data_IF_889446943554
#
_entry.id   IF_889446943554
#
_cell.length_a   1.000
_cell.length_b   1.000
_cell.length_c   1.000
_cell.angle_alpha   90.00
_cell.angle_beta   90.00
_cell.angle_gamma   90.00
#
_symmetry.space_group_name_H-M   'P 1'
#
loop_
_entity.id
_entity.type
_entity.pdbx_description
1 polymer ?
#
# COMPACT_ATOMS: atom_id res chain seq x y z
N UNK A 1 20.62 8.82 12.70
CA UNK A 1 19.13 8.36 12.68
C UNK A 1 19.25 7.32 12.76
N UNK A 2 18.19 6.56 14.52
CA UNK A 2 18.36 5.06 14.24
C UNK A 2 17.22 4.29 13.70
N UNK A 3 17.80 3.05 12.58
CA UNK A 3 17.38 2.49 11.89
C UNK A 3 16.02 1.90 12.48
N UNK A 4 14.69 2.37 12.21
CA UNK A 4 13.48 1.49 12.32
C UNK A 4 13.69 0.13 11.82
N UNK A 5 13.04 -1.40 12.28
CA UNK A 5 12.99 -2.40 11.33
C UNK A 5 11.44 -2.09 11.26
N UNK A 6 11.20 -3.13 9.90
CA UNK A 6 10.08 -3.40 9.51
C UNK A 6 9.26 -4.61 10.18
N UNK A 7 9.77 -5.39 11.30
CA UNK A 7 9.10 -5.96 11.92
C UNK A 7 8.13 -5.73 12.82
N UNK A 8 8.47 -4.89 13.11
CA UNK A 8 7.51 -3.74 14.56
C UNK A 8 6.59 -3.16 13.62
N UNK A 9 6.28 -2.77 12.04
CA UNK A 9 5.46 -2.60 11.77
C UNK A 9 3.90 -2.95 12.37
N UNK A 10 3.01 -2.01 12.57
CA UNK A 10 1.73 -2.22 12.45
C UNK A 10 0.36 -1.86 11.14
N UNK A 11 0.33 -2.94 10.31
CA UNK A 11 -0.34 -2.97 9.66
C UNK A 11 -1.94 -2.92 9.38
N UNK A 12 -2.75 -2.10 8.76
CA UNK A 12 -4.05 -2.19 9.55
C UNK A 12 -4.68 -1.56 8.40
N UNK A 13 -5.49 -2.63 7.67
CA UNK A 13 -6.11 -2.82 6.59
C UNK A 13 -8.05 -2.53 6.64
N UNK A 14 -8.97 -1.66 5.66
CA UNK A 14 -10.40 -1.75 6.40
C UNK A 14 -10.63 -2.65 5.73
N UNK A 15 -11.46 -3.85 6.21
CA UNK A 15 -12.00 -4.99 5.30
C UNK A 15 -13.30 -3.68 4.51
N UNK A 16 -14.18 -4.69 3.91
CA UNK A 16 -15.64 -4.45 3.61
C UNK A 16 -16.56 -3.46 4.21
N UNK A 17 -16.61 -3.71 5.32
CA UNK A 17 -17.60 -3.14 6.22
C UNK A 17 -16.25 -2.46 7.14
N UNK A 18 -15.87 -1.45 6.44
CA UNK A 18 -14.95 -0.36 7.15
C UNK A 18 -14.35 -0.85 8.60
N UNK A 19 -13.94 -1.86 8.50
CA UNK A 19 -13.28 -1.76 10.23
C UNK A 19 -11.90 -2.23 9.88
N UNK A 20 -11.29 -2.26 10.17
CA UNK A 20 -10.05 -2.08 10.59
C UNK A 20 -9.47 -3.54 10.75
N UNK A 21 -8.50 -3.60 10.20
CA UNK A 21 -8.25 -5.42 10.57
C UNK A 21 -6.70 -5.18 10.72
N UNK A 22 -5.85 -5.87 11.25
CA UNK A 22 -4.59 -5.94 11.57
C UNK A 22 -4.00 -7.28 10.90
N UNK A 23 -3.37 -7.12 10.37
CA UNK A 23 -2.22 -8.09 9.13
C UNK A 23 -0.87 -8.03 9.65
N UNK A 24 -0.62 -7.61 10.18
CA UNK A 24 1.01 -7.07 10.33
C UNK A 24 1.59 -8.80 10.60
N UNK A 25 1.36 -9.30 11.20
CA UNK A 25 1.68 -10.65 10.89
C UNK A 25 1.58 -11.41 9.62
N UNK A 26 1.28 -11.31 8.66
CA UNK A 26 1.31 -11.64 7.29
C UNK A 26 1.82 -11.53 6.15
N UNK A 27 1.90 -10.01 6.50
CA UNK A 27 3.13 -9.18 5.95
C UNK A 27 4.46 -9.21 6.05
N UNK A 28 5.26 -9.76 4.92
CA UNK A 28 6.72 -9.94 4.73
C UNK A 28 7.22 -8.72 4.65
N UNK A 29 7.07 -7.72 3.78
CA UNK A 29 7.54 -6.78 3.59
C UNK A 29 6.79 -5.54 2.69
N UNK A 30 7.06 -4.27 2.94
CA UNK A 30 6.41 -2.83 2.46
C UNK A 30 7.18 -1.78 1.78
N UNK A 31 6.22 -1.80 0.49
CA UNK A 31 6.57 -0.06 -0.49
C UNK A 31 5.77 0.89 -0.78
N UNK A 32 6.23 1.71 0.16
CA UNK A 32 5.55 3.03 -0.64
C UNK A 32 6.33 4.03 -1.71
N UNK A 33 6.16 3.93 -2.70
CA UNK A 33 6.90 5.09 -3.77
C UNK A 33 5.99 6.28 -3.19
N UNK A 34 6.79 7.84 -3.27
CA UNK A 34 7.00 8.84 -3.53
C UNK A 34 6.90 9.23 -4.95
N UNK A 35 6.00 9.47 -5.83
CA UNK A 35 6.34 9.82 -7.27
C UNK A 35 5.36 10.67 -8.11
N UNK A 36 6.43 12.26 -8.28
CA UNK A 36 5.98 13.19 -9.15
C UNK A 36 5.54 12.99 -10.30
N UNK A 37 4.97 12.75 -11.20
CA UNK A 37 5.23 12.21 -12.77
C UNK A 37 5.32 13.69 -13.20
N UNK A 38 6.52 14.12 -14.23
CA UNK A 38 6.91 14.93 -14.65
C UNK A 38 6.00 15.36 -15.85
N UNK A 39 5.01 16.87 -16.17
CA UNK A 39 4.54 17.25 -16.96
C UNK A 39 5.31 18.37 -17.70
N UNK A 40 5.18 17.73 -18.77
CA UNK A 40 5.92 18.76 -19.87
C UNK A 40 5.34 19.95 -20.21
N UNK A 41 6.22 20.96 -20.18
CA UNK A 41 5.82 22.11 -20.35
C UNK A 41 6.44 23.09 -21.24
N UNK A 42 7.21 22.45 -22.23
CA UNK A 42 7.66 23.09 -23.32
C UNK A 42 7.28 24.42 -24.35
N UNK A 43 7.46 25.03 -24.16
CA UNK A 43 7.17 26.59 -24.90
C UNK A 43 7.82 26.30 -26.57
N UNK A 44 6.91 27.59 -27.24
CA UNK A 44 7.51 27.74 -28.67
C UNK A 44 8.51 28.51 -28.63
N UNK A 45 10.05 28.33 -28.58
CA UNK A 45 10.75 29.30 -28.41
C UNK A 45 12.15 28.77 -27.12
N UNK A 46 11.28 27.98 -26.47
CA UNK A 46 12.75 27.04 -25.46
C UNK A 46 13.69 26.53 -26.51
N UNK A 47 15.18 26.64 -25.59
CA UNK A 47 16.01 25.49 -26.04
C UNK A 47 16.27 24.20 -25.73
N UNK A 48 15.43 24.35 -25.26
CA UNK A 48 15.16 22.84 -23.62
C UNK A 48 14.63 22.64 -23.41
N UNK A 49 13.56 21.20 -23.18
CA UNK A 49 12.33 20.42 -22.99
C UNK A 49 12.50 21.27 -20.94
N UNK A 50 11.42 21.67 -20.67
CA UNK A 50 10.92 22.23 -19.72
C UNK A 50 9.55 21.21 -18.63
N UNK A 51 10.07 20.86 -17.87
CA UNK A 51 8.95 20.63 -16.79
C UNK A 51 8.33 20.60 -15.23
N UNK A 52 7.34 20.99 -15.40
CA UNK A 52 6.76 20.59 -13.97
C UNK A 52 6.16 19.32 -13.33
N UNK A 53 6.13 19.47 -12.05
CA UNK A 53 6.15 17.93 -11.08
C UNK A 53 4.51 18.21 -11.15
N UNK A 54 3.99 17.10 -11.85
CA UNK A 54 2.78 16.58 -12.21
C UNK A 54 1.56 15.85 -10.46
N UNK A 55 0.58 15.64 -10.49
CA UNK A 55 -0.22 15.29 -9.56
C UNK A 55 0.44 14.13 -8.45
N UNK A 56 0.86 13.93 -7.28
CA UNK A 56 1.57 13.28 -6.47
C UNK A 56 0.78 11.28 -7.02
N UNK A 57 1.83 10.64 -7.70
CA UNK A 57 1.16 9.44 -7.55
C UNK A 57 1.81 8.85 -6.37
N UNK A 58 1.26 7.80 -5.89
CA UNK A 58 1.49 7.26 -4.64
C UNK A 58 0.38 5.75 -4.48
N UNK A 59 1.38 4.67 -4.28
CA UNK A 59 1.12 3.40 -4.16
C UNK A 59 1.40 2.48 -3.42
N UNK A 60 0.58 1.51 -2.63
CA UNK A 60 1.38 0.83 -1.65
C UNK A 60 1.46 -0.54 -2.06
N UNK A 61 2.66 -1.35 -2.26
CA UNK A 61 2.66 -2.44 -2.47
C UNK A 61 3.21 -3.34 -1.00
N UNK A 62 2.52 -4.58 -1.09
CA UNK A 62 2.66 -5.44 0.15
C UNK A 62 2.84 -6.66 -0.27
N UNK A 63 4.14 -7.03 0.24
CA UNK A 63 4.62 -8.68 0.29
C UNK A 63 3.66 -9.81 1.26
N UNK A 64 2.60 -10.50 0.71
CA UNK A 64 1.84 -11.37 1.92
C UNK A 64 1.82 -12.63 1.94
N UNK A 65 1.97 -12.96 3.07
CA UNK A 65 1.60 -14.62 3.06
C UNK A 65 -0.34 -15.05 2.92
N UNK A 66 -0.29 -15.83 2.33
CA UNK A 66 -2.38 -16.57 2.65
C UNK A 66 -2.19 -16.78 3.67
N UNK A 67 -3.31 -16.30 4.61
CA UNK A 67 -3.85 -16.64 5.99
C UNK A 67 -5.24 -16.62 5.43
N UNK A 68 -5.77 -17.45 5.69
CA UNK A 68 -7.52 -17.63 5.39
C UNK A 68 -8.45 -17.19 6.93
N UNK A 69 -7.76 -17.19 8.05
CA UNK A 69 -8.39 -17.00 9.21
C UNK A 69 -9.51 -15.95 8.86
N UNK A 70 -10.61 -15.86 9.71
CA UNK A 70 -11.78 -15.56 9.25
C UNK A 70 -11.23 -13.79 10.50
N UNK A 71 -11.94 -12.54 9.61
CA UNK A 71 -11.72 -11.22 10.29
C UNK A 71 -10.34 -11.03 10.57
N UNK A 72 -9.00 -11.69 9.95
CA UNK A 72 -8.16 -11.44 10.87
C UNK A 72 -6.81 -11.71 9.76
N UNK A 73 -7.14 -12.85 8.99
CA UNK A 73 -6.06 -13.52 7.99
C UNK A 73 -6.34 -12.52 6.96
N UNK A 74 -4.91 -12.31 6.21
CA UNK A 74 -4.74 -10.89 5.33
C UNK A 74 -5.24 -11.46 3.91
N UNK A 75 -5.59 -12.41 3.88
CA UNK A 75 -6.26 -13.49 2.36
C UNK A 75 -7.62 -12.83 2.47
N UNK A 76 -8.45 -12.67 3.81
CA UNK A 76 -9.47 -12.86 4.20
C UNK A 76 -10.28 -11.45 3.61
N UNK A 77 -8.96 -10.39 4.44
CA UNK A 77 -9.26 -9.10 4.28
C UNK A 77 -9.27 -8.17 3.21
N UNK A 78 -7.96 -8.19 1.91
CA UNK A 78 -7.98 -8.37 1.21
C UNK A 78 -8.94 -8.50 -0.05
N UNK A 79 -9.20 -10.34 -0.15
CA UNK A 79 -10.51 -10.53 -0.59
C UNK A 79 -11.92 -9.56 -0.54
N UNK A 80 -11.86 -9.28 0.62
CA UNK A 80 -13.67 -8.53 0.66
C UNK A 80 -13.57 -6.68 -0.02
N UNK A 81 -12.47 -6.88 0.04
CA UNK A 81 -12.41 -5.34 -0.62
C UNK A 81 -11.45 -5.28 -2.42
N UNK A 82 -11.49 -6.16 -2.66
CA UNK A 82 -10.83 -6.70 -4.19
C UNK A 82 -11.93 -6.13 -5.23
N UNK A 83 -11.38 -5.08 -5.65
CA UNK A 83 -12.53 -4.69 -6.97
C UNK A 83 -14.08 -4.17 -6.29
N UNK A 84 -14.03 -3.93 -5.14
CA UNK A 84 -14.62 -2.80 -4.20
C UNK A 84 -14.80 -1.18 -5.00
N UNK A 85 -15.65 -0.66 -5.34
CA UNK A 85 -15.69 0.55 -5.62
C UNK A 85 -15.51 1.96 -4.52
N UNK A 86 -15.25 1.18 -3.56
CA UNK A 86 -15.38 2.12 -2.19
C UNK A 86 -13.67 2.39 -1.98
N UNK A 87 -13.49 3.73 -1.25
CA UNK A 87 -11.64 3.73 -1.02
C UNK A 87 -11.99 3.09 0.94
N UNK A 88 -11.22 2.69 1.11
CA UNK A 88 -10.86 1.60 2.17
C UNK A 88 -9.03 2.17 2.77
N UNK A 89 -9.24 2.73 3.93
CA UNK A 89 -7.83 2.86 5.15
C UNK A 89 -7.23 2.10 5.44
N UNK A 90 -6.01 2.76 4.56
CA UNK A 90 -4.81 1.39 4.80
C UNK A 90 -3.62 2.37 6.04
N UNK A 91 -3.09 1.75 6.62
CA UNK A 91 -2.14 2.51 8.11
C UNK A 91 -1.08 1.64 7.91
N UNK A 92 0.11 2.01 8.24
CA UNK A 92 1.36 1.63 8.03
C UNK A 92 2.07 2.50 9.34
N UNK A 93 2.56 1.96 10.65
CA UNK A 93 2.57 2.23 11.67
C UNK A 93 3.78 1.78 12.08
N UNK A 94 5.26 1.96 11.86
CA UNK A 94 6.17 1.57 12.74
C UNK A 94 6.38 1.43 14.30
N UNK A 95 6.59 0.64 15.00
CA UNK A 95 6.26 0.78 16.34
C UNK A 95 7.19 1.77 17.31
N UNK A 96 7.96 2.07 16.58
CA UNK A 96 9.32 3.11 17.07
C UNK A 96 9.58 3.97 16.38
N UNK A 97 8.98 5.25 16.63
CA UNK A 97 8.91 6.35 16.21
C UNK A 97 9.39 6.93 15.13
N UNK A 98 8.69 6.26 14.37
CA UNK A 98 8.86 6.22 12.48
C UNK A 98 7.39 6.55 11.63
N UNK A 99 7.91 7.83 10.90
CA UNK A 99 6.63 8.72 10.34
C UNK A 99 5.29 7.51 10.03
N UNK A 100 4.24 7.08 10.21
CA UNK A 100 3.26 6.38 9.90
C UNK A 100 2.37 7.09 8.89
N UNK A 101 2.27 6.16 7.95
CA UNK A 101 1.57 6.13 6.57
C UNK A 101 0.19 5.80 6.91
N UNK A 102 -0.85 6.71 6.34
CA UNK A 102 -2.08 6.52 6.49
C UNK A 102 -2.77 7.12 5.07
N UNK A 103 -3.64 6.57 4.58
CA UNK A 103 -3.81 6.63 3.13
C UNK A 103 -5.27 6.10 2.88
N UNK A 104 -6.71 6.56 1.97
CA UNK A 104 -7.43 5.95 1.62
C UNK A 104 -6.94 5.08 0.33
N UNK A 105 -7.09 3.83 0.34
CA UNK A 105 -6.69 3.14 -1.00
C UNK A 105 -7.57 2.13 -1.52
N UNK A 106 -7.51 1.71 -2.94
CA UNK A 106 -8.34 0.88 -3.44
C UNK A 106 -7.16 -0.11 -4.03
N UNK A 107 -7.71 -1.26 -4.05
CA UNK A 107 -6.95 -2.48 -4.21
C UNK A 107 -7.01 -2.82 -5.94
N UNK A 108 -6.14 -2.76 -6.46
CA UNK A 108 -6.16 -2.93 -7.92
C UNK A 108 -5.60 -4.34 -8.16
N UNK A 109 -5.55 -5.23 -7.67
CA UNK A 109 -5.19 -6.54 -8.09
C UNK A 109 -4.37 -7.42 -7.43
N UNK A 110 -4.28 -8.87 -7.18
CA UNK A 110 -3.72 -9.77 -6.05
C UNK A 110 -3.22 -10.40 -6.88
N UNK A 111 -1.59 -11.35 -6.79
CA UNK A 111 -1.31 -12.34 -7.65
C UNK A 111 -1.24 -13.52 -6.22
N UNK A 112 -1.89 -14.09 -6.56
CA UNK A 112 -1.80 -15.56 -5.55
C UNK A 112 -0.82 -16.88 -6.24
N UNK A 113 0.55 -16.71 -5.64
CA UNK A 113 1.19 -17.93 -6.01
C UNK A 113 1.68 -19.17 -4.69
N UNK A 114 1.90 -19.83 -4.83
CA UNK A 114 2.34 -21.08 -4.52
C UNK A 114 3.41 -21.83 -5.21
N UNK A 115 3.94 -22.75 -4.47
CA UNK A 115 4.96 -23.86 -4.93
C UNK A 115 4.44 -24.82 -3.68
N UNK A 116 4.60 -26.74 -4.59
CA UNK A 116 4.22 -27.50 -3.59
C UNK A 116 5.37 -27.65 -2.83
N UNK A 117 6.88 -27.35 -3.56
CA UNK A 117 8.31 -27.50 -2.70
C UNK A 117 8.34 -26.65 -1.44
N UNK A 118 7.42 -25.45 -1.62
CA UNK A 118 7.76 -24.55 -0.86
C UNK A 118 6.57 -24.74 0.84
N UNK A 119 6.93 -24.06 1.62
CA UNK A 119 6.36 -24.22 3.06
C UNK A 119 4.96 -23.69 3.30
N UNK A 120 4.92 -22.42 2.18
CA UNK A 120 3.81 -21.53 2.87
C UNK A 120 3.11 -21.19 1.24
N UNK A 121 1.80 -20.85 0.48
CA UNK A 121 1.19 -20.28 0.04
C UNK A 121 1.59 -18.45 0.25
N UNK A 122 1.42 -18.02 -1.29
CA UNK A 122 2.35 -16.44 -0.63
C UNK A 122 0.79 -15.79 -1.74
N UNK A 123 0.28 -14.35 -1.28
CA UNK A 123 -0.34 -14.11 -1.87
C UNK A 123 -0.01 -12.54 -2.37
N UNK A 124 1.41 -13.09 -2.77
CA UNK A 124 2.24 -12.22 -3.72
C UNK A 124 2.50 -10.85 -3.45
N UNK A 125 2.66 -9.97 -4.47
CA UNK A 125 2.78 -8.94 -4.44
C UNK A 125 1.11 -7.68 -4.01
N UNK A 126 0.74 -7.41 -3.46
CA UNK A 126 -0.24 -6.98 -3.53
C UNK A 126 -0.14 -5.10 -3.80
N UNK A 127 -0.86 -4.91 -4.80
CA UNK A 127 -0.57 -3.28 -4.99
C UNK A 127 -1.91 -2.74 -4.78
N UNK A 128 -1.97 -1.35 -4.63
CA UNK A 128 -3.23 -0.34 -3.51
C UNK A 128 -2.77 1.03 -4.34
N UNK A 129 -3.23 1.35 -4.99
CA UNK A 129 -3.74 3.06 -5.51
C UNK A 129 -4.21 3.46 -4.47
N UNK A 130 -3.63 4.99 -3.89
CA UNK A 130 -3.98 5.67 -3.78
C UNK A 130 -5.35 6.21 -3.93
N UNK A 131 -6.83 6.12 -3.33
CA UNK A 131 -8.05 6.76 -3.97
C UNK A 131 -8.44 7.83 -2.95
N UNK A 132 -8.38 8.98 -2.62
CA UNK A 132 -9.55 9.39 -2.02
C UNK A 132 -9.47 11.35 -2.48
N UNK A 133 -10.09 11.76 -1.60
CA UNK A 133 -10.03 13.23 -1.47
C UNK A 133 -9.03 13.63 -0.69
N UNK A 134 -8.75 13.02 -0.34
CA UNK A 134 -8.01 13.61 0.95
C UNK A 134 -5.97 12.87 0.58
N UNK A 135 -5.55 14.14 0.61
CA UNK A 135 -3.90 13.25 0.53
C UNK A 135 -3.35 12.43 1.83
N UNK A 136 -2.61 11.13 1.26
CA UNK A 136 -1.97 10.42 2.53
C UNK A 136 -1.32 11.28 3.06
N UNK A 137 -1.52 10.79 4.30
CA UNK A 137 -0.97 11.68 5.42
C UNK A 137 0.73 11.13 5.82
N UNK A 138 1.65 11.50 5.98
CA UNK A 138 2.26 11.64 6.48
C UNK A 138 2.99 12.16 7.73
N UNK A 139 2.55 11.17 9.19
CA UNK A 139 2.23 11.74 10.48
C UNK A 139 4.03 11.70 11.15
N UNK A 140 4.53 12.62 11.72
CA UNK A 140 5.66 12.20 12.29
C UNK A 140 5.92 12.42 13.78
#
# INVERSE_FOLDING_TARGET
MAKVSAKGAVITLEDSTSTARTISSDVDSYEIPYQYPPQEVTGFGDGSNNFIPGLLGTGVTLNIHWNAAADTGAYTVIKSILGDTNSHVLSITPETGGPAWSGEVMCDGISISGSAAGSAIRLGSVHFSVMGSAAPTLTS
#
